data_IF_301189144495
#
_entry.id   IF_301189144495
#
_cell.length_a   1.000
_cell.length_b   1.000
_cell.length_c   1.000
_cell.angle_alpha   90.00
_cell.angle_beta   90.00
_cell.angle_gamma   90.00
#
_symmetry.space_group_name_H-M   'P 1'
#
loop_
_entity.id
_entity.type
_entity.pdbx_description
1 polymer ?
#
# COMPACT_ATOMS: atom_id res chain seq x y z
N UNK A 1 5.98 -11.36 -33.60
CA UNK A 1 6.89 -11.16 -32.97
C UNK A 1 7.18 -10.14 -32.54
N UNK A 2 5.91 -9.56 -31.94
CA UNK A 2 6.17 -8.18 -30.97
C UNK A 2 5.71 -7.71 -29.47
N UNK A 3 5.09 -9.10 -29.07
CA UNK A 3 4.39 -9.44 -27.63
C UNK A 3 5.15 -9.29 -26.91
N UNK A 4 6.89 -10.04 -26.91
CA UNK A 4 7.52 -10.03 -25.77
C UNK A 4 8.40 -8.70 -25.62
N UNK A 5 7.98 -7.20 -25.78
CA UNK A 5 8.14 -6.01 -25.88
C UNK A 5 7.62 -5.57 -25.17
N UNK A 6 5.54 -6.11 -24.66
CA UNK A 6 5.13 -5.32 -23.52
C UNK A 6 5.49 -5.58 -22.47
N UNK A 7 5.31 -4.14 -21.97
CA UNK A 7 5.69 -4.33 -20.23
C UNK A 7 4.45 -5.39 -19.62
N UNK A 8 3.71 -5.58 -20.38
CA UNK A 8 2.38 -6.10 -19.55
C UNK A 8 2.03 -7.69 -20.12
N UNK A 9 3.32 -8.06 -21.11
CA UNK A 9 3.54 -9.09 -21.34
C UNK A 9 3.53 -10.37 -20.38
N UNK A 10 4.62 -10.07 -19.68
CA UNK A 10 5.04 -10.95 -18.34
C UNK A 10 3.80 -11.29 -17.56
N UNK A 11 3.04 -10.05 -16.89
CA UNK A 11 1.98 -9.83 -16.19
C UNK A 11 0.94 -10.86 -16.49
N UNK A 12 0.63 -10.25 -17.66
CA UNK A 12 -0.71 -11.14 -18.58
C UNK A 12 -0.36 -13.03 -18.95
N UNK A 13 0.48 -12.98 -19.27
CA UNK A 13 1.13 -14.56 -19.55
C UNK A 13 1.92 -15.63 -19.32
N UNK A 14 3.16 -15.14 -18.13
CA UNK A 14 3.27 -15.76 -16.95
C UNK A 14 2.33 -16.94 -15.84
N UNK A 15 1.44 -16.49 -15.98
CA UNK A 15 0.51 -16.85 -14.36
C UNK A 15 -0.26 -18.06 -15.79
N UNK A 16 -0.90 -18.84 -14.89
CA UNK A 16 -1.97 -19.66 -15.41
C UNK A 16 -2.99 -19.42 -15.50
N UNK A 17 -3.47 -18.44 -14.41
CA UNK A 17 -5.24 -18.28 -14.06
C UNK A 17 -5.04 -17.31 -12.84
N UNK A 18 -5.62 -16.26 -12.62
CA UNK A 18 -5.11 -15.69 -11.69
C UNK A 18 -6.07 -16.05 -10.24
N UNK A 19 -5.00 -15.82 -8.74
CA UNK A 19 -5.17 -16.16 -7.87
C UNK A 19 -6.18 -15.08 -7.01
N UNK A 20 -7.00 -14.91 -6.86
CA UNK A 20 -7.89 -13.36 -6.26
C UNK A 20 -7.61 -13.55 -5.13
N UNK A 21 -7.78 -12.72 -4.45
CA UNK A 21 -7.68 -12.51 -2.46
C UNK A 21 -9.29 -13.15 -1.97
N UNK A 22 -10.15 -13.32 -2.60
CA UNK A 22 -11.41 -13.68 -2.36
C UNK A 22 -11.33 -15.52 -2.44
N UNK A 23 -10.52 -16.09 -3.31
CA UNK A 23 -9.86 -17.61 -3.50
C UNK A 23 -9.27 -17.46 -1.95
N UNK A 24 -8.19 -17.38 -1.91
CA UNK A 24 -7.31 -17.23 -0.40
C UNK A 24 -7.97 -17.09 0.63
N UNK A 25 -9.43 -15.94 0.91
CA UNK A 25 -10.33 -16.79 1.86
C UNK A 25 -11.08 -17.61 1.69
N UNK A 26 -11.88 -18.12 1.23
CA UNK A 26 -12.67 -19.07 0.89
C UNK A 26 -11.62 -20.31 1.40
N UNK A 27 -10.31 -20.64 0.60
CA UNK A 27 -9.77 -21.61 0.80
C UNK A 27 -9.27 -21.45 2.31
N UNK A 28 -8.86 -20.37 3.25
CA UNK A 28 -8.83 -20.24 4.35
C UNK A 28 -9.53 -20.69 5.12
N UNK A 29 -10.93 -20.14 5.24
CA UNK A 29 -12.13 -20.63 5.93
C UNK A 29 -12.71 -22.01 5.70
N UNK A 30 -12.72 -22.80 4.25
CA UNK A 30 -13.23 -24.11 4.23
C UNK A 30 -12.66 -25.47 4.44
N UNK A 31 -10.77 -24.91 4.39
CA UNK A 31 -9.61 -25.63 4.51
C UNK A 31 -9.67 -26.09 6.38
N UNK A 32 -9.78 -25.01 6.94
CA UNK A 32 -9.54 -25.10 8.32
C UNK A 32 -10.82 -26.19 9.21
N UNK A 33 -12.22 -26.43 8.17
CA UNK A 33 -13.44 -27.07 8.24
C UNK A 33 -13.12 -27.84 8.37
N UNK A 34 -12.36 -28.69 7.40
CA UNK A 34 -12.01 -29.71 6.38
C UNK A 34 -11.88 -30.86 7.63
N UNK A 35 -12.29 -32.32 7.01
CA UNK A 35 -11.83 -32.97 8.33
C UNK A 35 -11.04 -34.25 7.49
N UNK A 36 -10.99 -34.32 5.83
CA UNK A 36 -10.29 -35.54 5.73
C UNK A 36 -9.98 -35.21 4.12
N UNK A 37 -8.80 -35.89 3.55
CA UNK A 37 -8.06 -35.66 2.56
C UNK A 37 -9.03 -35.24 1.53
N UNK A 38 -10.16 -36.19 1.68
CA UNK A 38 -11.13 -35.58 0.62
C UNK A 38 -11.61 -34.35 0.65
N UNK A 39 -12.30 -33.88 1.83
CA UNK A 39 -13.06 -32.68 1.98
C UNK A 39 -11.93 -31.59 1.65
N UNK A 40 -10.79 -31.45 1.88
CA UNK A 40 -9.49 -30.81 1.65
C UNK A 40 -9.61 -30.20 -0.24
N UNK A 41 -9.61 -32.00 -0.88
CA UNK A 41 -9.32 -31.83 -1.89
C UNK A 41 -10.92 -31.10 -2.76
N UNK A 42 -11.73 -31.32 -2.19
CA UNK A 42 -13.09 -30.83 -2.91
C UNK A 42 -13.04 -29.29 -2.82
N UNK A 43 -12.32 -29.20 -1.10
CA UNK A 43 -12.13 -27.48 -0.96
C UNK A 43 -11.28 -26.53 -2.38
N UNK A 44 -10.66 -27.19 -2.53
CA UNK A 44 -9.44 -26.99 -3.63
C UNK A 44 -10.00 -26.90 -5.13
N UNK A 45 -10.80 -28.05 -5.54
CA UNK A 45 -11.59 -27.98 -6.52
C UNK A 45 -12.74 -27.02 -6.46
N UNK A 46 -13.52 -26.46 -5.72
CA UNK A 46 -14.36 -25.98 -5.55
C UNK A 46 -13.80 -24.30 -5.28
N UNK A 47 -12.44 -24.17 -4.95
CA UNK A 47 -11.60 -22.60 -4.84
C UNK A 47 -11.33 -22.40 -6.51
N UNK A 48 -10.99 -23.42 -6.66
CA UNK A 48 -10.34 -22.99 -8.43
C UNK A 48 -11.98 -23.16 -9.55
N UNK A 49 -12.78 -23.77 -9.44
CA UNK A 49 -13.94 -23.50 -10.27
C UNK A 49 -14.17 -22.02 -9.97
N UNK A 50 -15.03 -21.87 -9.05
CA UNK A 50 -15.47 -20.93 -8.17
C UNK A 50 -15.16 -19.49 -7.98
N UNK A 51 -13.86 -19.46 -7.62
CA UNK A 51 -13.69 -18.31 -7.37
C UNK A 51 -12.06 -17.77 -8.71
N UNK A 52 -11.01 -19.06 -8.69
CA UNK A 52 -10.15 -18.83 -9.87
C UNK A 52 -10.29 -19.22 -11.55
N UNK A 53 -12.19 -19.37 -11.20
CA UNK A 53 -12.79 -19.41 -12.89
C UNK A 53 -12.13 -20.13 -13.62
N UNK A 54 -11.55 -21.80 -13.09
CA UNK A 54 -10.96 -22.57 -13.70
C UNK A 54 -12.16 -23.49 -13.96
N UNK A 55 -12.90 -23.58 -15.35
CA UNK A 55 -13.88 -24.48 -15.48
C UNK A 55 -13.82 -25.96 -15.02
N UNK A 56 -12.74 -26.36 -15.62
CA UNK A 56 -12.13 -28.32 -15.08
C UNK A 56 -10.54 -27.90 -14.41
N UNK A 57 -10.59 -28.40 -13.74
CA UNK A 57 -9.24 -28.17 -12.73
C UNK A 57 -8.91 -29.24 -13.05
N UNK A 58 -7.13 -29.17 -13.78
CA UNK A 58 -6.76 -30.00 -13.53
C UNK A 58 -5.67 -30.32 -13.08
N UNK A 59 -4.76 -31.55 -12.49
CA UNK A 59 -3.83 -31.63 -11.67
C UNK A 59 -2.89 -30.75 -11.81
N UNK A 60 -2.50 -30.38 -13.03
CA UNK A 60 -1.09 -29.11 -12.82
C UNK A 60 -2.07 -27.77 -12.32
N UNK A 61 -3.31 -27.48 -12.63
CA UNK A 61 -3.98 -26.06 -11.98
C UNK A 61 -4.01 -26.13 -10.19
N UNK A 62 -3.92 -27.29 -10.01
CA UNK A 62 -3.96 -27.84 -8.42
C UNK A 62 -2.74 -27.42 -7.95
N UNK A 63 -1.66 -28.24 -8.99
CA UNK A 63 -0.17 -28.35 -8.54
C UNK A 63 0.76 -26.28 -8.63
N UNK A 64 0.01 -25.22 -10.06
CA UNK A 64 0.58 -24.27 -9.66
C UNK A 64 -0.25 -23.43 -8.55
N UNK A 65 -1.80 -23.52 -8.14
CA UNK A 65 -2.39 -23.33 -6.89
C UNK A 65 -1.49 -23.20 -5.46
N UNK A 66 -1.26 -24.86 -5.25
CA UNK A 66 -0.54 -25.23 -4.18
C UNK A 66 1.09 -24.43 -4.28
N UNK A 67 1.67 -24.51 -5.27
CA UNK A 67 2.94 -23.55 -5.27
C UNK A 67 3.04 -21.94 -5.59
N UNK A 68 1.91 -21.46 -5.42
CA UNK A 68 1.32 -20.30 -5.48
C UNK A 68 1.12 -19.91 -4.11
N UNK A 69 0.14 -20.70 -3.37
CA UNK A 69 0.13 -20.40 -1.78
C UNK A 69 1.04 -21.02 -0.97
N UNK A 70 2.11 -21.55 -1.17
CA UNK A 70 3.45 -21.72 -0.67
C UNK A 70 4.57 -20.58 -0.74
N UNK A 71 4.21 -19.96 -1.13
CA UNK A 71 5.49 -18.63 -2.31
C UNK A 71 4.46 -17.88 -1.14
N UNK A 72 3.19 -17.64 -1.18
CA UNK A 72 2.28 -16.59 -0.74
C UNK A 72 2.86 -16.62 1.14
N UNK A 73 3.05 -17.75 1.41
CA UNK A 73 3.31 -18.34 2.82
C UNK A 73 4.49 -17.91 3.33
N UNK A 74 5.37 -17.95 2.11
CA UNK A 74 6.81 -18.02 2.76
C UNK A 74 7.13 -16.32 2.90
N UNK A 75 6.26 -15.65 1.49
CA UNK A 75 6.70 -14.27 1.69
C UNK A 75 5.83 -13.71 3.14
N UNK A 76 4.76 -14.31 3.57
CA UNK A 76 4.02 -13.41 5.07
C UNK A 76 5.00 -13.88 6.09
N UNK A 77 6.08 -15.00 6.10
CA UNK A 77 6.87 -15.88 6.98
C UNK A 77 8.16 -14.73 6.99
N UNK A 78 8.63 -14.51 5.54
CA UNK A 78 9.65 -13.54 5.54
C UNK A 78 9.61 -12.16 5.41
N UNK A 79 8.22 -11.56 5.54
CA UNK A 79 8.02 -10.28 5.58
C UNK A 79 8.40 -9.74 7.34
N UNK A 80 9.72 -8.79 7.47
CA UNK A 80 10.16 -8.82 8.71
C UNK A 80 8.78 -7.83 9.67
N UNK A 81 8.18 -7.99 10.12
CA UNK A 81 7.27 -7.71 11.04
C UNK A 81 7.62 -6.10 11.10
N UNK A 82 6.27 -5.99 10.36
CA UNK A 82 6.59 -4.14 9.57
C UNK A 82 7.20 -3.56 10.89
N UNK A 83 8.35 -2.62 11.24
CA UNK A 83 9.29 -2.32 12.15
C UNK A 83 8.49 -0.77 11.84
N UNK A 84 7.12 -0.58 13.07
CA UNK A 84 6.58 0.73 12.83
C UNK A 84 7.86 1.74 13.55
N UNK A 85 8.26 2.51 12.67
CA UNK A 85 9.15 3.64 13.19
C UNK A 85 8.57 3.82 14.34
N UNK A 86 8.89 3.87 15.15
CA UNK A 86 8.53 4.39 16.86
C UNK A 86 9.11 6.02 16.64
N UNK A 87 8.60 6.58 15.54
CA UNK A 87 8.62 8.53 15.52
C UNK A 87 7.37 8.74 16.44
N UNK A 88 7.30 10.02 17.17
CA UNK A 88 6.33 10.55 17.58
C UNK A 88 5.64 11.72 16.54
N UNK A 89 5.64 11.56 15.59
CA UNK A 89 5.13 12.77 14.70
C UNK A 89 4.22 12.60 13.44
N UNK A 90 3.63 13.17 13.79
CA UNK A 90 2.39 12.99 13.27
C UNK A 90 2.11 12.64 11.40
N UNK A 91 3.07 13.07 11.11
CA UNK A 91 3.33 12.16 9.61
C UNK A 91 3.79 10.95 10.08
N UNK A 92 4.02 10.08 11.05
CA UNK A 92 4.44 8.87 10.94
C UNK A 92 3.62 8.12 11.63
N UNK A 93 2.17 9.15 12.89
CA UNK A 93 1.16 8.17 13.06
C UNK A 93 0.24 7.83 11.96
N UNK A 94 0.03 9.05 11.03
CA UNK A 94 -0.88 8.75 9.56
C UNK A 94 -0.12 7.54 9.09
N UNK A 95 0.95 7.35 8.93
CA UNK A 95 1.72 5.84 8.12
C UNK A 95 1.54 4.90 8.73
N UNK A 96 1.39 5.16 9.78
CA UNK A 96 1.23 4.01 10.93
C UNK A 96 0.02 3.12 10.91
N UNK A 97 -1.37 4.44 10.56
CA UNK A 97 -2.41 3.94 10.41
C UNK A 97 -2.73 3.55 9.17
N UNK A 98 -2.25 4.20 8.26
CA UNK A 98 -2.64 3.70 6.89
C UNK A 98 -1.71 2.11 6.58
N UNK A 99 -1.06 1.85 7.10
CA UNK A 99 -0.23 0.69 6.52
C UNK A 99 -0.79 -0.40 7.46
N UNK A 100 -1.64 0.31 8.72
CA UNK A 100 -2.16 -1.09 9.83
C UNK A 100 -4.00 -0.96 9.28
N UNK A 101 -3.82 -0.87 8.05
CA UNK A 101 -5.52 -0.66 7.66
C UNK A 101 -5.60 -2.27 7.16
N UNK A 102 -6.63 -2.68 7.77
CA UNK A 102 -7.44 -3.78 7.26
C UNK A 102 -7.36 -3.60 5.37
N UNK A 103 -7.34 -5.02 4.23
CA UNK A 103 -7.04 -5.27 3.12
C UNK A 103 -8.18 -4.29 2.76
N UNK A 104 -9.36 -4.99 2.82
CA UNK A 104 -10.67 -4.61 2.63
C UNK A 104 -10.54 -2.87 2.51
N UNK A 105 -10.17 -2.54 3.98
CA UNK A 105 -10.21 -1.30 3.85
C UNK A 105 -9.31 -0.22 2.93
N UNK A 106 -8.26 -0.97 2.96
CA UNK A 106 -7.15 0.28 2.17
C UNK A 106 -7.63 -0.20 0.70
N UNK A 107 -8.18 -1.30 0.11
CA UNK A 107 -8.83 -1.12 -1.38
C UNK A 107 -10.13 -0.53 -1.46
N UNK A 108 -10.83 -0.35 -0.86
CA UNK A 108 -12.43 0.66 -0.51
C UNK A 108 -11.57 2.03 -0.66
N UNK A 109 -10.52 2.71 0.39
CA UNK A 109 -10.07 3.85 0.41
C UNK A 109 -9.20 4.50 -1.08
N UNK A 110 -8.42 2.95 -1.70
CA UNK A 110 -7.69 3.37 -2.92
C UNK A 110 -8.88 3.67 -4.30
N UNK A 111 -10.19 2.75 -4.04
CA UNK A 111 -11.20 3.42 -5.25
C UNK A 111 -12.15 4.16 -4.70
N UNK A 112 -11.85 4.83 -3.98
CA UNK A 112 -12.77 6.31 -3.39
C UNK A 112 -13.95 5.75 -2.89
N UNK A 113 -14.12 4.80 -2.41
CA UNK A 113 -15.62 3.98 -2.29
C UNK A 113 -16.33 3.65 -3.12
N UNK A 114 -16.08 3.38 -4.25
CA UNK A 114 -16.62 2.42 -5.64
C UNK A 114 -16.41 1.14 -5.28
N UNK A 115 -17.58 0.65 -4.49
CA UNK A 115 -18.39 -0.64 -4.25
C UNK A 115 -17.69 -1.31 -5.36
N UNK A 116 -18.03 -1.26 -6.73
CA UNK A 116 -17.75 -2.07 -7.71
C UNK A 116 -16.31 -1.97 -7.89
N UNK A 117 -15.61 -1.32 -8.39
CA UNK A 117 -14.41 -1.48 -8.36
C UNK A 117 -13.11 -2.44 -7.51
N UNK A 118 -13.90 -2.10 -6.00
CA UNK A 118 -13.34 -2.89 -4.53
C UNK A 118 -13.47 -4.44 -4.36
N UNK A 119 -14.92 -4.88 -5.16
CA UNK A 119 -15.24 -5.74 -5.36
C UNK A 119 -14.05 -6.75 -7.01
N UNK A 120 -14.03 -5.93 -8.04
CA UNK A 120 -13.31 -6.33 -9.16
C UNK A 120 -11.55 -6.49 -8.47
N UNK A 121 -11.29 -5.88 -7.79
CA UNK A 121 -9.85 -5.77 -7.23
C UNK A 121 -9.79 -7.23 -6.27
N UNK A 122 -10.63 -7.22 -5.46
CA UNK A 122 -11.24 -8.47 -4.43
C UNK A 122 -11.14 -9.37 -5.34
N UNK A 123 -12.33 -10.00 -6.02
CA UNK A 123 -13.01 -11.01 -6.68
C UNK A 123 -12.50 -11.45 -7.88
N UNK A 124 -11.40 -10.30 -8.87
CA UNK A 124 -11.58 -10.88 -9.70
C UNK A 124 -9.57 -10.56 -10.43
N UNK A 125 -8.97 -9.66 -9.97
CA UNK A 125 -7.64 -9.06 -10.01
C UNK A 125 -6.61 -10.16 -8.92
N UNK A 126 -5.53 -10.73 -9.58
CA UNK A 126 -4.42 -11.88 -9.03
C UNK A 126 -4.52 -10.40 -7.80
N UNK A 127 -3.64 -11.60 -6.61
CA UNK A 127 -2.98 -10.95 -5.18
C UNK A 127 -2.22 -10.15 -5.68
N UNK A 128 -1.34 -10.81 -5.88
CA UNK A 128 0.11 -10.36 -6.20
C UNK A 128 -0.05 -8.63 -7.26
N UNK A 129 -1.00 -8.47 -7.92
CA UNK A 129 -1.04 -6.90 -8.81
C UNK A 129 -1.91 -6.48 -7.39
N UNK A 130 -3.22 -6.63 -6.88
CA UNK A 130 -3.46 -6.64 -6.27
C UNK A 130 -2.51 -5.29 -4.42
N UNK A 131 -2.19 -6.54 -4.13
CA UNK A 131 -0.84 -6.11 -2.96
C UNK A 131 0.25 -5.10 -3.82
N UNK A 132 0.76 -5.17 -5.09
CA UNK A 132 1.59 -4.12 -5.64
C UNK A 132 0.56 -2.72 -5.69
N UNK A 133 -0.08 -2.75 -6.11
CA UNK A 133 -1.45 -1.64 -6.23
C UNK A 133 -1.51 -0.91 -4.58
N UNK A 134 -1.43 -1.68 -3.63
CA UNK A 134 -1.98 -1.12 -1.83
C UNK A 134 -0.30 -0.84 -1.70
N UNK A 135 0.72 -1.64 -2.16
CA UNK A 135 2.20 -0.94 -1.61
C UNK A 135 2.05 0.63 -2.36
N UNK A 136 2.03 0.57 -3.70
CA UNK A 136 2.26 1.87 -4.42
C UNK A 136 1.18 3.21 -3.95
N UNK A 137 -0.16 2.82 -3.64
CA UNK A 137 -1.13 3.50 -3.14
C UNK A 137 -0.93 3.89 -1.65
N UNK A 138 -0.15 3.22 -0.67
CA UNK A 138 0.66 3.13 0.95
C UNK A 138 1.34 4.26 0.15
N UNK A 139 2.44 3.97 -0.54
CA UNK A 139 3.57 4.80 -0.48
C UNK A 139 3.32 6.40 -1.41
N UNK A 140 2.49 6.41 -2.41
CA UNK A 140 1.99 7.66 -2.94
C UNK A 140 1.63 8.63 -1.74
N UNK A 141 0.46 7.80 -0.96
CA UNK A 141 0.04 8.40 0.42
C UNK A 141 0.82 8.91 1.11
N UNK A 142 1.79 8.20 1.28
CA UNK A 142 3.04 8.60 1.97
C UNK A 142 4.08 10.13 1.56
N UNK A 143 4.23 9.98 0.02
CA UNK A 143 4.40 11.12 -0.52
C UNK A 143 3.72 12.42 -0.32
N UNK A 144 2.56 12.09 -0.35
CA UNK A 144 1.72 13.03 -0.85
C UNK A 144 1.42 13.92 0.72
N UNK A 145 1.31 13.42 1.71
CA UNK A 145 1.44 13.66 2.84
C UNK A 145 2.64 14.49 3.80
N UNK A 146 3.62 13.87 3.20
CA UNK A 146 4.85 14.93 3.13
C UNK A 146 4.90 16.08 2.73
N UNK A 147 4.73 16.06 1.54
CA UNK A 147 4.31 17.47 0.88
C UNK A 147 3.76 18.02 1.38
N UNK A 148 2.65 18.00 1.56
CA UNK A 148 1.41 18.74 2.38
C UNK A 148 2.06 19.45 3.60
N UNK A 149 2.56 18.61 4.32
CA UNK A 149 2.59 18.84 5.95
C UNK A 149 4.49 19.69 5.69
N UNK A 150 5.22 19.27 4.91
CA UNK A 150 5.92 20.52 4.11
C UNK A 150 4.99 21.98 3.94
N UNK A 151 4.50 21.62 3.40
CA UNK A 151 3.81 23.15 2.67
C UNK A 151 3.06 23.83 3.69
N UNK A 152 2.55 22.79 4.77
CA UNK A 152 1.55 23.50 5.41
C UNK A 152 3.43 24.30 6.49
N UNK A 153 3.74 23.74 7.20
CA UNK A 153 5.36 24.31 7.85
C UNK A 153 5.96 25.09 7.27
N UNK A 154 6.01 25.43 5.54
CA UNK A 154 6.63 26.59 4.97
C UNK A 154 5.21 27.89 5.31
N UNK A 155 4.12 27.22 5.26
CA UNK A 155 3.01 28.07 5.40
C UNK A 155 2.45 28.99 6.98
N UNK A 156 2.99 28.19 7.69
CA UNK A 156 3.25 28.65 9.12
C UNK A 156 4.15 29.17 9.45
N UNK A 157 5.63 29.55 8.79
CA UNK A 157 6.81 30.28 8.58
C UNK A 157 8.15 29.37 9.04
N UNK A 158 7.53 28.22 9.35
CA UNK A 158 8.74 27.20 9.32
C UNK A 158 9.49 27.17 8.22
N UNK A 159 11.16 26.75 8.63
CA UNK A 159 12.14 26.66 7.87
C UNK A 159 13.15 25.41 7.92
N UNK A 160 13.42 24.93 6.94
CA UNK A 160 14.42 23.91 7.27
C UNK A 160 15.61 24.58 8.07
N UNK A 161 16.40 23.42 8.06
CA UNK A 161 17.51 23.86 9.09
C UNK A 161 18.63 24.53 8.04
N UNK A 162 18.59 24.15 6.61
CA UNK A 162 19.68 24.76 5.46
C UNK A 162 19.02 25.50 5.17
N UNK A 163 17.84 26.54 5.39
CA UNK A 163 17.22 27.56 5.02
C UNK A 163 17.37 28.64 5.72
N UNK A 164 18.17 28.22 6.91
CA UNK A 164 18.44 29.12 8.30
C UNK A 164 19.33 30.28 7.32
N UNK A 165 19.33 31.08 6.85
CA UNK A 165 20.38 32.32 6.63
C UNK A 165 20.94 32.69 7.40
N UNK A 166 22.91 32.15 7.23
CA UNK A 166 23.70 32.26 8.59
C UNK A 166 23.84 33.25 9.69
N UNK A 167 23.44 34.40 8.98
CA UNK A 167 22.40 35.86 9.57
C UNK A 167 21.36 35.76 10.33
N UNK A 168 21.55 35.45 11.62
CA UNK A 168 20.66 35.90 12.79
C UNK A 168 19.54 37.15 12.75
N UNK A 169 18.37 36.78 11.75
CA UNK A 169 17.44 37.88 12.37
C UNK A 169 16.88 37.16 13.42
N UNK A 170 17.46 37.61 14.42
CA UNK A 170 16.32 38.14 15.76
C UNK A 170 15.26 39.07 15.51
N UNK A 171 14.04 38.71 15.50
CA UNK A 171 13.18 39.53 15.32
C UNK A 171 13.36 41.02 15.63
N UNK A 172 13.74 42.10 14.58
CA UNK A 172 14.09 42.94 15.37
C UNK A 172 13.30 43.91 16.76
N UNK A 173 13.45 43.79 17.80
CA UNK A 173 12.64 44.09 18.71
C UNK A 173 12.31 45.69 18.68
N UNK A 174 11.60 46.61 17.87
CA UNK A 174 11.16 47.75 17.92
C UNK A 174 11.37 48.66 19.14
N UNK A 175 10.70 48.31 20.11
CA UNK A 175 11.02 48.63 21.64
C UNK A 175 13.13 49.01 22.02
N UNK A 176 13.66 48.77 21.39
CA UNK A 176 15.17 48.57 21.27
C UNK A 176 15.75 49.95 20.92
N UNK A 177 16.96 50.57 21.18
CA UNK A 177 17.62 51.20 20.94
C UNK A 177 17.95 50.99 19.21
N UNK A 178 18.80 49.42 18.87
CA UNK A 178 19.13 49.07 17.77
C UNK A 178 17.82 48.73 16.85
N UNK A 179 16.55 48.33 17.24
CA UNK A 179 15.45 48.43 16.67
C UNK A 179 14.85 49.57 15.79
N UNK A 180 14.95 50.51 16.67
CA UNK A 180 14.23 52.14 16.33
C UNK A 180 15.73 52.68 15.37
N UNK A 181 16.95 52.36 15.30
CA UNK A 181 17.76 52.95 14.28
C UNK A 181 18.15 52.15 13.16
N UNK A 182 17.36 51.03 12.78
CA UNK A 182 16.54 49.81 11.73
C UNK A 182 15.52 50.49 11.02
N UNK A 183 14.56 50.68 11.98
CA UNK A 183 13.45 51.51 11.08
C UNK A 183 13.91 53.40 10.37
N UNK A 184 14.40 53.72 11.33
CA UNK A 184 14.60 55.24 10.51
C UNK A 184 16.01 54.95 9.09
N UNK A 185 16.69 54.07 9.51
CA UNK A 185 17.49 53.38 8.31
C UNK A 185 16.55 53.23 6.79
N UNK A 186 15.38 52.53 6.98
CA UNK A 186 14.33 52.10 6.46
C UNK A 186 13.66 53.28 5.87
N UNK A 187 13.55 54.26 6.25
CA UNK A 187 13.10 55.66 6.22
C UNK A 187 11.79 55.87 6.95
N UNK A 188 11.53 55.35 7.88
CA UNK A 188 10.56 55.55 8.98
C UNK A 188 10.60 56.30 9.90
#
# INVERSE_FOLDING_TARGET
MAHDRSLFYNHTFGRRFPIPLMALEAYALDSEAAQTDEDLFNVLVTTLSRHCKVSKPSEQDITYFLERLQGIKEEISNSPDGGVAKGKTFGSAYMDYVSGLPMDSALLKMVNYDISAADRLYCTIDRDDVVQLVKEYIQGKAEENLVRFEASMYGFGGSYSEDKPENKDKGVDISTPDGMAALKSLGF
#
